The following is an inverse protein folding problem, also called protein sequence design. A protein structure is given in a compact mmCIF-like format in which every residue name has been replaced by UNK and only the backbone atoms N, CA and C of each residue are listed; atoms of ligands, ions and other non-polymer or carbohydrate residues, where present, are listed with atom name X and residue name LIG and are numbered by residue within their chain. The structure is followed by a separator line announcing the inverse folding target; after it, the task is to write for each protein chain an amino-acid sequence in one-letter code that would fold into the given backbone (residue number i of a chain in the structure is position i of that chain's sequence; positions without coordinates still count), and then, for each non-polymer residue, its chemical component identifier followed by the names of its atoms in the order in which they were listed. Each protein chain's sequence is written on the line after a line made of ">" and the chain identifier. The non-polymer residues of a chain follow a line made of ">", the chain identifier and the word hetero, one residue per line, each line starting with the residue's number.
data_IF_937807099410
#
_entry.id   IF_937807099410
#
_cell.length_a   1.000
_cell.length_b   1.000
_cell.length_c   1.000
_cell.angle_alpha   90.00
_cell.angle_beta   90.00
_cell.angle_gamma   90.00
#
_symmetry.space_group_name_H-M   'P 1'
#
loop_
_entity.id
_entity.type
_entity.pdbx_description
1 polymer ?
#
# COMPACT_ATOMS: atom_id res chain seq x y z
N UNK A 1 -29.67 17.39 14.56
CA UNK A 1 -29.35 17.03 16.31
C UNK A 1 -28.32 15.73 15.94
N UNK A 2 -27.75 16.28 16.95
CA UNK A 2 -26.32 14.45 16.96
C UNK A 2 -27.36 13.46 17.58
N UNK A 3 -27.42 12.30 17.05
CA UNK A 3 -28.19 11.26 17.26
C UNK A 3 -27.08 10.80 18.88
N UNK A 4 -27.19 10.36 20.05
CA UNK A 4 -26.16 10.21 20.81
C UNK A 4 -26.02 8.59 20.35
N UNK A 5 -24.72 7.89 20.01
CA UNK A 5 -24.54 6.70 19.35
C UNK A 5 -24.34 5.80 21.07
N UNK A 6 -24.97 4.61 20.52
CA UNK A 6 -24.74 3.56 21.89
C UNK A 6 -23.35 3.00 22.04
N UNK A 7 -23.72 2.51 23.04
CA UNK A 7 -22.33 1.86 23.83
C UNK A 7 -21.47 1.04 22.50
N UNK A 8 -22.77 0.24 22.27
CA UNK A 8 -21.65 -0.91 20.78
C UNK A 8 -21.37 -0.07 19.95
N UNK A 9 -21.55 1.00 19.36
CA UNK A 9 -21.64 1.38 18.39
C UNK A 9 -19.71 1.78 18.45
N UNK A 10 -19.62 2.91 19.82
CA UNK A 10 -18.77 3.34 20.07
C UNK A 10 -17.59 2.27 20.10
N UNK A 11 -18.18 1.00 20.94
CA UNK A 11 -16.71 -0.16 20.87
C UNK A 11 -16.90 -0.91 19.42
N UNK A 12 -17.51 -0.89 18.56
CA UNK A 12 -17.25 -0.87 17.31
C UNK A 12 -16.65 -0.29 16.19
N UNK A 13 -16.77 1.29 16.69
CA UNK A 13 -15.57 2.21 16.07
C UNK A 13 -14.36 2.19 16.53
N UNK A 14 -13.83 1.63 17.78
CA UNK A 14 -13.02 1.59 18.19
C UNK A 14 -11.83 0.60 17.36
N UNK A 15 -12.62 -0.63 17.38
CA UNK A 15 -12.17 -2.19 17.06
C UNK A 15 -12.01 -2.28 15.46
N UNK A 16 -12.49 -1.04 14.83
CA UNK A 16 -12.30 -0.89 13.62
C UNK A 16 -10.98 -0.25 13.14
N UNK A 17 -10.88 0.89 13.84
CA UNK A 17 -10.13 1.61 13.82
C UNK A 17 -8.38 1.15 14.54
N UNK A 18 -8.63 0.07 15.34
CA UNK A 18 -7.71 -0.70 15.78
C UNK A 18 -6.95 -1.57 14.40
N UNK A 19 -7.77 -2.38 13.87
CA UNK A 19 -7.69 -3.47 12.81
C UNK A 19 -7.56 -2.67 11.43
N UNK A 20 -7.91 -1.80 11.21
CA UNK A 20 -7.25 -0.97 10.20
C UNK A 20 -5.85 -0.10 10.36
N UNK A 21 -5.71 0.36 11.55
CA UNK A 21 -4.04 0.71 11.64
C UNK A 21 -3.37 -0.63 11.65
N UNK A 22 -3.63 -1.70 12.10
CA UNK A 22 -2.85 -3.08 12.05
C UNK A 22 -2.55 -3.02 10.50
N UNK A 23 -3.48 -3.14 9.46
CA UNK A 23 -3.98 -3.90 8.33
C UNK A 23 -2.62 -2.55 7.81
N UNK A 24 -2.62 -1.38 7.72
CA UNK A 24 -2.11 -0.35 6.92
C UNK A 24 -0.41 -0.72 7.00
N UNK A 25 -0.03 -1.49 8.08
CA UNK A 25 1.18 -1.46 8.53
C UNK A 25 1.95 -2.92 8.59
N UNK A 26 0.81 -3.76 8.27
CA UNK A 26 0.97 -5.11 8.01
C UNK A 26 0.84 -5.15 5.83
N UNK A 27 0.21 -4.86 5.36
CA UNK A 27 0.08 -4.67 4.06
C UNK A 27 1.20 -4.45 3.39
N UNK A 28 2.23 -3.41 3.53
CA UNK A 28 3.61 -3.29 3.01
C UNK A 28 4.75 -4.15 3.14
N UNK A 29 4.16 -4.84 4.34
CA UNK A 29 5.09 -5.90 4.17
C UNK A 29 5.10 -6.91 3.49
N UNK A 30 3.95 -7.60 3.27
CA UNK A 30 3.42 -8.32 2.22
C UNK A 30 4.17 -8.34 0.86
N UNK A 31 4.25 -6.86 0.94
CA UNK A 31 5.54 -7.15 -0.79
C UNK A 31 6.61 -7.08 -0.78
N UNK A 32 7.48 -7.44 0.41
CA UNK A 32 8.84 -7.60 0.57
C UNK A 32 8.88 -9.36 -0.22
N UNK A 33 8.33 -9.95 -0.11
CA UNK A 33 9.07 -11.23 -1.33
C UNK A 33 8.70 -11.11 -2.25
N UNK A 34 7.67 -10.32 -2.74
CA UNK A 34 7.58 -9.79 -4.44
C UNK A 34 8.95 -9.03 -4.88
N UNK A 35 8.93 -7.86 -4.41
CA UNK A 35 10.38 -7.54 -4.50
C UNK A 35 11.68 -8.39 -3.88
N UNK A 36 11.67 -9.41 -3.46
CA UNK A 36 12.80 -9.84 -3.06
C UNK A 36 12.88 -10.61 -4.56
N UNK A 37 12.15 -11.54 -4.95
CA UNK A 37 11.79 -12.33 -6.30
C UNK A 37 11.88 -11.51 -7.31
N UNK A 38 11.83 -10.72 -7.59
CA UNK A 38 12.35 -9.72 -8.85
C UNK A 38 13.59 -9.10 -8.64
N UNK A 39 14.37 -8.54 -7.84
CA UNK A 39 15.27 -8.94 -7.53
C UNK A 39 16.60 -10.01 -7.69
N UNK A 40 15.77 -11.38 -7.48
CA UNK A 40 16.25 -12.13 -7.72
C UNK A 40 16.71 -12.38 -9.32
N UNK A 41 16.00 -12.12 -9.72
CA UNK A 41 16.07 -12.19 -11.43
C UNK A 41 14.31 -13.09 -11.75
N UNK A 42 13.59 -13.11 -10.88
CA UNK A 42 12.15 -14.06 -11.20
C UNK A 42 11.16 -13.20 -11.37
N UNK A 43 11.26 -12.84 -12.50
CA UNK A 43 10.36 -11.74 -13.12
C UNK A 43 9.58 -12.46 -14.40
N UNK A 44 9.31 -13.36 -14.03
CA UNK A 44 8.32 -14.12 -15.08
C UNK A 44 7.26 -14.44 -14.42
N UNK A 45 5.70 -13.37 -15.21
CA UNK A 45 4.66 -13.56 -14.76
C UNK A 45 4.50 -12.11 -14.01
N UNK A 46 5.57 -11.59 -13.99
CA UNK A 46 5.57 -9.79 -13.45
C UNK A 46 5.56 -9.20 -14.38
N UNK A 47 3.77 -8.28 -14.33
CA UNK A 47 3.32 -7.30 -15.33
C UNK A 47 3.36 -6.37 -14.83
N UNK A 48 4.52 -5.52 -15.45
CA UNK A 48 5.32 -4.22 -15.59
C UNK A 48 4.01 -3.03 -15.33
N UNK A 49 3.55 -3.25 -16.44
CA UNK A 49 1.63 -2.49 -16.42
C UNK A 49 1.23 -2.25 -15.17
N UNK A 50 1.18 -3.12 -14.71
CA UNK A 50 0.18 -3.90 -13.13
C UNK A 50 1.04 -2.96 -12.28
N UNK A 51 2.06 -3.23 -12.07
CA UNK A 51 3.19 -2.97 -11.09
C UNK A 51 3.46 -1.22 -10.88
N UNK A 52 3.25 -0.50 -12.56
CA UNK A 52 3.15 0.91 -12.42
C UNK A 52 2.16 1.51 -12.52
N UNK A 53 1.09 1.17 -12.73
CA UNK A 53 -0.42 1.42 -12.78
C UNK A 53 -0.46 1.34 -11.45
N UNK A 54 -0.33 0.33 -10.55
CA UNK A 54 -0.41 0.36 -9.42
C UNK A 54 -0.03 1.17 -7.94
N UNK A 55 1.71 1.34 -8.53
CA UNK A 55 2.18 2.39 -7.91
C UNK A 55 1.81 4.03 -8.30
N UNK A 56 1.40 3.93 -9.77
CA UNK A 56 0.77 5.57 -9.82
C UNK A 56 -0.41 5.72 -8.94
N UNK A 57 -1.39 4.28 -8.91
CA UNK A 57 -2.74 4.48 -7.99
C UNK A 57 -2.10 4.99 -6.21
N UNK A 58 -1.40 4.35 -6.13
CA UNK A 58 -0.89 4.42 -4.89
C UNK A 58 -0.32 5.98 -4.16
N UNK A 59 0.48 6.47 -5.65
CA UNK A 59 0.99 8.07 -5.30
C UNK A 59 -0.33 9.07 -5.16
N UNK A 60 -1.15 8.89 -6.08
CA UNK A 60 -2.20 9.65 -6.32
C UNK A 60 -3.32 9.18 -4.71
N UNK A 61 -3.45 8.02 -4.11
CA UNK A 61 -3.94 8.01 -2.84
C UNK A 61 -3.17 8.68 -1.72
N UNK A 62 -2.05 8.48 -1.61
CA UNK A 62 -1.27 9.20 -0.94
C UNK A 62 -0.90 10.58 -0.81
N UNK A 63 -1.14 11.59 -1.91
CA UNK A 63 -1.40 12.90 -1.83
C UNK A 63 -2.67 12.86 -1.53
N UNK A 64 -4.28 12.42 -1.83
CA UNK A 64 -5.11 12.39 -1.30
C UNK A 64 -5.57 12.27 0.21
N UNK A 65 -4.46 11.37 0.84
CA UNK A 65 -4.41 11.16 2.10
C UNK A 65 -3.71 12.40 2.64
N UNK A 66 -2.36 13.31 1.89
CA UNK A 66 -2.08 14.54 2.41
C UNK A 66 -2.87 15.26 3.01
N UNK A 67 -3.77 15.60 1.87
CA UNK A 67 -5.16 16.40 1.78
C UNK A 67 -6.50 16.20 2.78
N UNK A 68 -6.48 15.15 3.08
CA UNK A 68 -7.31 14.75 4.67
C UNK A 68 -6.58 14.67 5.91
N UNK A 69 -5.22 14.90 5.92
CA UNK A 69 -4.51 14.68 6.89
C UNK A 69 -4.84 13.64 7.63
N UNK A 70 -5.03 12.35 6.70
CA UNK A 70 -5.39 11.16 7.74
C UNK A 70 -3.71 10.36 7.25
N UNK A 71 -3.36 10.55 8.69
CA UNK A 71 -1.78 9.39 8.72
C UNK A 71 -1.89 8.25 8.75
N UNK A 72 -2.80 7.55 8.86
CA UNK A 72 -3.11 5.95 8.42
C UNK A 72 -3.24 6.08 6.97
N UNK A 73 -4.07 6.44 6.06
CA UNK A 73 -4.00 6.58 4.56
C UNK A 73 -2.41 7.00 4.09
N UNK A 74 -1.91 8.16 4.53
CA UNK A 74 -0.51 8.08 4.20
C UNK A 74 0.55 7.49 4.33
N UNK A 75 0.53 6.47 5.41
CA UNK A 75 1.70 5.85 6.07
C UNK A 75 1.47 4.58 4.73
N UNK A 76 0.22 4.21 4.53
CA UNK A 76 -0.18 2.83 3.83
C UNK A 76 0.00 2.51 2.56
N UNK A 77 -0.24 3.77 1.72
CA UNK A 77 -0.59 4.25 0.77
C UNK A 77 0.82 4.65 0.20
N UNK A 78 1.77 5.34 1.00
CA UNK A 78 3.04 5.89 0.64
C UNK A 78 4.26 4.35 0.58
N UNK A 79 3.47 3.75 1.74
CA UNK A 79 4.79 2.39 1.54
C UNK A 79 4.44 1.98 0.75
N UNK A 80 3.09 1.50 0.26
CA UNK A 80 2.87 0.56 -0.74
C UNK A 80 3.01 1.52 -2.12
N UNK A 81 3.52 2.61 -2.55
CA UNK A 81 3.78 3.57 -3.54
C UNK A 81 5.45 3.04 -3.62
N UNK A 82 6.14 2.82 -2.67
CA UNK A 82 7.70 2.52 -2.71
C UNK A 82 8.08 1.43 -3.27
N UNK A 83 7.05 0.16 -2.21
CA UNK A 83 7.17 -0.98 -2.99
C UNK A 83 7.04 -1.74 -3.68
N UNK A 84 6.29 -0.66 -4.46
CA UNK A 84 5.32 -1.34 -6.23
C UNK A 84 6.39 -0.72 -6.64
N UNK A 85 6.83 0.62 -6.61
CA UNK A 85 8.09 1.20 -7.47
C UNK A 85 9.01 0.60 -7.05
N UNK A 86 9.47 0.22 -6.35
CA UNK A 86 10.46 -1.44 -6.21
C UNK A 86 10.47 -2.37 -7.08
N UNK A 87 9.68 -3.18 -7.04
CA UNK A 87 9.18 -3.56 -8.13
C UNK A 87 9.27 -3.47 -9.90
N UNK A 88 8.98 -2.03 -9.91
CA UNK A 88 8.71 -2.05 -11.48
C UNK A 88 10.27 -1.12 -12.29
N UNK A 89 11.18 -0.96 -10.48
CA UNK A 89 12.66 -1.11 -10.42
C UNK A 89 13.49 -1.93 -10.72
N UNK A 90 13.33 -3.46 -10.24
CA UNK A 90 13.74 -4.49 -10.40
C UNK A 90 13.57 -4.71 -11.58
N UNK A 91 12.61 -4.94 -12.18
CA UNK A 91 12.09 -5.57 -13.45
C UNK A 91 12.84 -5.00 -14.38
N UNK A 92 12.78 -3.55 -14.65
CA UNK A 92 13.25 -2.70 -15.55
C UNK A 92 14.90 -2.90 -15.80
N UNK A 93 15.53 -3.11 -14.36
CA UNK A 93 17.33 -3.55 -14.20
C UNK A 93 17.31 -4.77 -14.65
N UNK A 94 16.45 -6.11 -14.25
CA UNK A 94 16.54 -7.16 -14.97
C UNK A 94 16.08 -7.76 -16.41
N UNK A 95 15.10 -6.89 -17.05
CA UNK A 95 15.02 -6.56 -18.37
C UNK A 95 15.55 -5.85 -19.61
N UNK A 96 16.16 -5.25 -18.59
CA UNK A 96 17.85 -4.53 -19.71
C UNK A 96 19.05 -4.57 -19.82
N UNK A 97 19.13 -6.46 -18.71
CA UNK A 97 20.44 -6.86 -19.01
C UNK A 97 20.17 -8.65 -19.54
N UNK A 98 19.22 -8.46 -20.19
CA UNK A 98 18.74 -9.95 -20.95
C UNK A 98 19.23 -9.90 -22.27
#
# INVERSE_FOLDING_TARGET
>A
MPTRKSKLQKEWEIFIRWLTTCIALITPLASIPQIWNVWMGETNGVSLITWSWLGISSLVWTIYGLNLKDPRLIIQKGSDMIARFAVVAGILWKGGHL
#
